data_IF_810178811622
#
_entry.id   IF_810178811622
#
_cell.length_a   1.000
_cell.length_b   1.000
_cell.length_c   1.000
_cell.angle_alpha   90.00
_cell.angle_beta   90.00
_cell.angle_gamma   90.00
#
_symmetry.space_group_name_H-M   'P 1'
#
loop_
_entity.id
_entity.type
_entity.pdbx_description
1 polymer ?
#
# COMPACT_ATOMS: atom_id res chain seq x y z
N UNK A 1 -43.07 -16.63 -59.50
CA UNK A 1 -42.19 -16.74 -58.66
C UNK A 1 -41.16 -16.50 -59.85
N UNK A 2 -40.59 -15.45 -60.05
CA UNK A 2 -39.70 -15.51 -60.90
C UNK A 2 -38.00 -15.69 -60.94
N UNK A 3 -37.94 -17.24 -61.46
CA UNK A 3 -36.41 -17.22 -61.06
C UNK A 3 -35.46 -16.62 -62.14
N UNK A 4 -34.49 -15.44 -61.58
CA UNK A 4 -33.92 -14.80 -61.92
C UNK A 4 -32.59 -15.82 -61.79
N UNK A 5 -32.22 -16.21 -63.82
CA UNK A 5 -31.31 -17.55 -63.74
C UNK A 5 -29.65 -15.94 -64.18
N UNK A 6 -29.40 -15.63 -63.41
CA UNK A 6 -27.95 -15.11 -63.68
C UNK A 6 -27.21 -16.29 -64.06
N UNK A 7 -26.77 -16.22 -65.42
CA UNK A 7 -26.19 -16.12 -66.17
C UNK A 7 -24.40 -15.60 -65.74
N UNK A 8 -23.93 -15.83 -64.70
CA UNK A 8 -22.76 -15.32 -64.00
C UNK A 8 -21.35 -15.89 -65.05
N UNK A 9 -20.86 -15.30 -66.04
CA UNK A 9 -19.75 -15.76 -66.90
C UNK A 9 -18.69 -15.91 -65.40
N UNK A 10 -18.00 -17.02 -66.03
CA UNK A 10 -16.77 -17.28 -65.21
C UNK A 10 -15.69 -16.69 -64.96
N UNK A 11 -15.58 -15.50 -65.34
CA UNK A 11 -14.99 -14.18 -65.31
C UNK A 11 -14.97 -13.29 -64.27
N UNK A 12 -16.62 -12.93 -64.57
CA UNK A 12 -17.52 -12.27 -63.47
C UNK A 12 -17.75 -12.47 -62.31
N UNK A 13 -17.48 -13.85 -62.03
CA UNK A 13 -17.40 -14.40 -60.91
C UNK A 13 -16.26 -14.20 -59.95
N UNK A 14 -15.46 -14.20 -60.46
CA UNK A 14 -13.95 -14.44 -60.05
C UNK A 14 -13.69 -12.77 -59.56
N UNK A 15 -14.26 -11.95 -60.27
CA UNK A 15 -13.95 -10.18 -59.72
C UNK A 15 -14.52 -9.98 -58.42
N UNK A 16 -16.10 -10.45 -58.58
CA UNK A 16 -16.98 -10.28 -57.53
C UNK A 16 -16.56 -11.24 -55.95
N UNK A 17 -15.65 -12.32 -56.30
CA UNK A 17 -15.15 -12.92 -55.02
C UNK A 17 -13.78 -11.85 -54.50
N UNK A 18 -13.48 -11.78 -54.93
CA UNK A 18 -11.65 -10.64 -55.20
C UNK A 18 -12.33 -9.31 -54.81
N UNK A 19 -12.81 -8.66 -55.14
CA UNK A 19 -13.64 -7.42 -54.51
C UNK A 19 -14.06 -7.64 -53.39
N UNK A 20 -15.24 -8.41 -53.19
CA UNK A 20 -15.56 -8.88 -52.26
C UNK A 20 -14.58 -9.34 -51.24
N UNK A 21 -13.72 -9.72 -51.10
CA UNK A 21 -12.86 -10.32 -50.23
C UNK A 21 -11.83 -8.97 -49.52
N UNK A 22 -11.82 -8.30 -50.49
CA UNK A 22 -10.81 -6.81 -49.64
C UNK A 22 -11.77 -6.52 -49.46
N UNK A 23 -13.00 -6.33 -49.46
CA UNK A 23 -14.07 -4.94 -49.00
C UNK A 23 -13.73 -5.77 -47.34
N UNK A 24 -14.26 -7.17 -47.58
CA UNK A 24 -14.27 -7.62 -45.94
C UNK A 24 -13.20 -7.36 -45.01
N UNK A 25 -11.61 -7.50 -45.69
CA UNK A 25 -10.26 -7.44 -45.12
C UNK A 25 -10.75 -5.86 -44.71
N UNK A 26 -10.73 -4.90 -45.16
CA UNK A 26 -11.28 -3.36 -45.23
C UNK A 26 -11.88 -3.65 -43.81
N UNK A 27 -12.96 -4.23 -43.78
CA UNK A 27 -14.29 -3.53 -42.88
C UNK A 27 -13.22 -4.12 -41.37
N UNK A 28 -12.76 -5.67 -41.35
CA UNK A 28 -12.22 -6.65 -40.30
C UNK A 28 -10.87 -5.71 -39.73
N UNK A 29 -10.37 -5.08 -40.61
CA UNK A 29 -9.14 -4.22 -40.10
C UNK A 29 -9.27 -2.93 -39.40
N UNK A 30 -10.39 -2.41 -39.49
CA UNK A 30 -11.04 -0.96 -39.62
C UNK A 30 -11.95 -1.39 -37.89
N UNK A 31 -12.45 -2.74 -37.66
CA UNK A 31 -13.46 -2.86 -36.94
C UNK A 31 -12.53 -3.50 -35.54
N UNK A 32 -11.64 -4.30 -36.35
CA UNK A 32 -10.85 -4.80 -34.87
C UNK A 32 -10.06 -4.36 -33.87
N UNK A 33 -9.49 -3.26 -34.50
CA UNK A 33 -8.89 -2.00 -33.85
C UNK A 33 -9.66 -1.30 -32.55
N UNK A 34 -10.47 -1.27 -33.39
CA UNK A 34 -11.77 -0.03 -32.17
C UNK A 34 -12.79 -0.70 -31.34
N UNK A 35 -12.73 -2.11 -31.31
CA UNK A 35 -13.05 -3.42 -30.42
C UNK A 35 -12.38 -3.54 -29.58
N UNK A 36 -10.49 -3.66 -29.85
CA UNK A 36 -9.98 -4.02 -28.59
C UNK A 36 -9.63 -2.39 -27.92
N UNK A 37 -9.82 -1.16 -28.51
CA UNK A 37 -9.76 0.43 -27.74
C UNK A 37 -11.11 -0.24 -26.74
N UNK A 38 -12.23 0.07 -27.43
CA UNK A 38 -12.97 0.01 -26.46
C UNK A 38 -13.34 -0.99 -24.93
N UNK A 39 -12.90 -2.27 -25.43
CA UNK A 39 -12.46 -3.50 -24.44
C UNK A 39 -11.58 -2.97 -23.45
N UNK A 40 -10.48 -2.50 -23.64
CA UNK A 40 -9.51 -1.40 -23.11
C UNK A 40 -10.10 -0.55 -22.10
N UNK A 41 -10.76 0.42 -22.35
CA UNK A 41 -11.62 1.64 -22.33
C UNK A 41 -12.61 0.98 -20.70
N UNK A 42 -13.42 0.13 -21.38
CA UNK A 42 -14.72 -0.64 -20.29
C UNK A 42 -13.56 -1.41 -18.83
N UNK A 43 -12.77 -1.97 -18.97
CA UNK A 43 -11.72 -2.49 -17.80
C UNK A 43 -11.26 -0.99 -17.10
N UNK A 44 -11.30 0.27 -17.94
CA UNK A 44 -10.35 0.93 -16.79
C UNK A 44 -11.59 1.79 -16.62
N UNK A 45 -12.82 1.94 -17.01
CA UNK A 45 -14.05 2.71 -16.22
C UNK A 45 -14.53 1.65 -15.48
N UNK A 46 -14.50 0.59 -15.37
CA UNK A 46 -14.90 -0.46 -14.12
C UNK A 46 -14.08 -0.42 -13.36
N UNK A 47 -12.72 -0.27 -13.24
CA UNK A 47 -11.66 0.21 -12.17
C UNK A 47 -11.98 1.66 -11.46
N UNK A 48 -12.05 2.54 -12.45
CA UNK A 48 -12.25 4.24 -11.54
C UNK A 48 -14.08 3.89 -10.92
N UNK A 49 -14.91 3.68 -11.68
CA UNK A 49 -16.05 3.27 -10.62
C UNK A 49 -16.39 2.48 -9.94
N UNK A 50 -15.56 1.22 -9.16
CA UNK A 50 -14.97 0.74 -8.45
C UNK A 50 -14.24 1.85 -7.02
N UNK A 51 -13.29 2.47 -7.44
CA UNK A 51 -12.27 3.40 -6.91
C UNK A 51 -13.56 4.12 -6.36
N UNK A 52 -14.17 4.73 -6.56
CA UNK A 52 -15.31 6.10 -6.89
C UNK A 52 -16.14 5.47 -5.16
N UNK A 53 -16.49 4.02 -5.42
CA UNK A 53 -17.30 3.32 -4.60
C UNK A 53 -17.25 3.53 -3.54
N UNK A 54 -15.67 2.92 -3.70
CA UNK A 54 -15.26 2.55 -2.24
C UNK A 54 -14.75 3.87 -1.41
N UNK A 55 -14.70 5.26 -2.24
CA UNK A 55 -13.89 6.81 -1.73
C UNK A 55 -15.56 6.88 -0.96
N UNK A 56 -16.72 6.25 -1.56
CA UNK A 56 -18.00 6.80 -1.15
C UNK A 56 -18.63 5.97 0.22
N UNK A 57 -18.09 4.99 0.21
CA UNK A 57 -18.52 3.86 0.98
C UNK A 57 -17.48 4.56 2.27
N UNK A 58 -16.23 4.84 2.02
CA UNK A 58 -15.55 5.07 3.53
C UNK A 58 -15.63 6.59 3.60
N UNK A 59 -16.55 7.23 2.70
CA UNK A 59 -16.58 9.04 3.12
C UNK A 59 -17.24 8.95 4.65
N UNK A 60 -18.33 8.28 4.98
CA UNK A 60 -19.25 8.81 6.04
C UNK A 60 -18.74 7.96 7.35
N UNK A 61 -17.51 7.14 6.74
CA UNK A 61 -16.64 6.41 8.22
C UNK A 61 -16.32 7.44 8.49
N UNK A 62 -14.60 8.19 7.53
CA UNK A 62 -14.05 9.11 7.76
C UNK A 62 -14.36 10.38 8.01
N UNK A 63 -15.78 10.87 7.73
CA UNK A 63 -16.80 11.96 8.41
C UNK A 63 -16.69 11.70 9.99
N UNK A 64 -17.66 10.62 10.51
CA UNK A 64 -18.07 10.27 11.99
C UNK A 64 -16.37 10.36 12.43
N UNK A 65 -15.35 9.70 12.34
CA UNK A 65 -14.22 9.26 12.57
C UNK A 65 -13.45 11.10 13.10
N UNK A 66 -13.62 12.02 11.76
CA UNK A 66 -13.19 13.16 12.01
C UNK A 66 -14.10 13.98 13.27
N UNK A 67 -15.54 13.67 13.20
CA UNK A 67 -16.12 14.60 14.37
C UNK A 67 -15.99 13.70 15.64
N UNK A 68 -15.85 12.69 15.67
CA UNK A 68 -15.32 11.80 17.17
C UNK A 68 -13.86 12.57 17.60
N UNK A 69 -13.21 12.63 16.46
CA UNK A 69 -11.82 12.82 17.15
C UNK A 69 -11.89 15.19 17.51
N UNK A 70 -13.13 15.32 16.50
CA UNK A 70 -13.04 17.06 16.50
C UNK A 70 -13.92 16.85 18.39
N UNK A 71 -14.84 16.22 18.30
CA UNK A 71 -15.57 15.80 19.84
C UNK A 71 -15.02 15.88 21.10
N UNK A 72 -14.38 14.93 20.55
CA UNK A 72 -13.15 13.97 21.97
C UNK A 72 -11.88 14.87 21.96
N UNK A 73 -12.10 15.93 22.61
CA UNK A 73 -10.96 16.42 23.72
C UNK A 73 -10.31 15.35 23.51
N UNK A 74 -9.38 14.72 22.67
CA UNK A 74 -8.12 13.68 22.64
C UNK A 74 -7.21 14.28 24.19
N UNK A 75 -7.13 14.55 25.30
CA UNK A 75 -6.64 14.56 26.32
C UNK A 75 -5.95 12.75 26.24
N UNK A 76 -5.10 13.21 25.64
CA UNK A 76 -3.95 11.80 25.53
C UNK A 76 -3.80 11.16 27.14
N UNK A 77 -4.71 10.27 27.34
CA UNK A 77 -4.77 9.64 28.34
C UNK A 77 -2.97 9.15 28.45
N UNK A 78 -2.10 8.62 27.30
CA UNK A 78 -1.36 8.40 27.31
C UNK A 78 -0.49 10.02 28.05
N UNK A 79 0.63 9.41 29.12
CA UNK A 79 1.26 10.49 29.50
C UNK A 79 2.44 10.71 28.38
N UNK A 80 2.73 12.10 27.76
CA UNK A 80 3.42 12.61 26.41
C UNK A 80 4.73 12.40 27.18
N UNK A 81 5.91 12.06 27.37
CA UNK A 81 6.84 12.15 27.78
C UNK A 81 7.59 13.35 27.11
N UNK A 82 7.82 14.29 28.43
CA UNK A 82 8.78 15.49 27.67
C UNK A 82 9.76 14.30 26.90
N UNK A 83 10.01 15.06 25.84
CA UNK A 83 10.74 14.96 24.66
C UNK A 83 12.58 15.02 25.38
N UNK A 84 13.15 14.12 25.42
CA UNK A 84 14.46 14.14 25.97
C UNK A 84 15.37 13.15 25.25
N UNK A 85 16.57 14.10 24.36
CA UNK A 85 17.57 13.72 23.61
C UNK A 85 18.14 13.45 24.50
N UNK A 86 18.86 11.67 24.12
CA UNK A 86 19.88 10.99 24.76
C UNK A 86 21.05 11.17 24.46
N UNK A 87 22.25 10.97 25.26
CA UNK A 87 23.65 11.30 24.54
C UNK A 87 23.95 10.37 23.66
N UNK A 88 25.24 10.20 22.83
CA UNK A 88 25.30 9.12 21.55
C UNK A 88 25.54 7.89 22.79
N UNK A 89 26.21 7.99 23.55
CA UNK A 89 26.75 6.67 25.14
C UNK A 89 25.62 6.36 25.02
N UNK A 90 24.43 6.85 25.46
CA UNK A 90 23.10 6.57 26.13
C UNK A 90 22.49 5.61 25.12
N UNK A 91 22.54 6.37 23.70
CA UNK A 91 21.77 5.82 23.10
C UNK A 91 21.92 4.04 22.31
N UNK A 92 23.32 3.87 23.54
CA UNK A 92 23.63 1.85 23.53
C UNK A 92 22.08 1.19 24.36
N UNK A 93 21.61 1.86 25.22
CA UNK A 93 20.73 1.48 26.01
C UNK A 93 19.02 1.15 25.49
N UNK A 94 18.91 1.88 24.27
CA UNK A 94 17.91 1.60 23.22
C UNK A 94 17.07 0.30 22.80
N UNK A 95 18.31 -0.80 22.45
CA UNK A 95 18.21 -2.15 22.49
C UNK A 95 17.55 -2.73 23.13
N UNK A 96 18.17 -2.43 24.73
CA UNK A 96 17.81 -3.49 25.81
C UNK A 96 15.99 -2.91 26.39
N UNK A 97 16.17 -1.52 26.45
CA UNK A 97 14.90 -0.61 26.54
C UNK A 97 13.70 -1.48 25.63
N UNK A 98 13.95 -1.69 24.41
CA UNK A 98 13.26 -1.65 23.36
C UNK A 98 13.06 -3.52 23.52
N UNK A 99 13.88 -4.13 23.86
CA UNK A 99 13.40 -5.77 23.96
C UNK A 99 12.67 -6.47 25.21
N UNK A 100 12.79 -5.30 26.42
CA UNK A 100 11.61 -5.14 27.70
C UNK A 100 9.98 -4.76 27.39
N UNK A 101 9.82 -3.83 26.36
CA UNK A 101 8.92 -3.49 26.02
C UNK A 101 8.35 -4.61 24.62
N UNK A 102 9.01 -5.25 24.03
CA UNK A 102 8.70 -6.17 22.98
C UNK A 102 8.09 -7.33 23.41
N UNK A 103 9.49 -7.99 24.95
CA UNK A 103 8.81 -8.87 25.81
C UNK A 103 7.64 -8.82 26.76
N UNK A 104 7.37 -7.96 27.34
CA UNK A 104 6.40 -7.28 28.06
C UNK A 104 4.92 -7.42 26.71
N UNK A 105 5.41 -6.87 25.76
CA UNK A 105 3.64 -7.00 24.73
C UNK A 105 3.31 -8.71 24.15
N UNK A 106 3.95 -9.36 24.76
CA UNK A 106 3.97 -11.15 23.60
C UNK A 106 4.63 -11.22 22.74
N UNK A 107 5.43 -9.88 22.17
CA UNK A 107 6.63 -10.03 20.67
C UNK A 107 7.62 -10.22 20.52
N UNK A 108 7.87 -11.08 19.60
CA UNK A 108 9.46 -11.97 19.33
C UNK A 108 10.43 -10.75 18.68
N UNK A 109 11.43 -10.68 18.48
CA UNK A 109 12.25 -10.32 17.82
C UNK A 109 13.17 -10.95 17.20
N UNK A 110 13.16 -10.68 15.55
CA UNK A 110 13.65 -11.46 14.26
C UNK A 110 14.70 -10.93 14.50
N UNK A 111 15.08 -9.59 13.97
CA UNK A 111 16.12 -8.83 13.89
C UNK A 111 16.11 -7.46 14.34
N UNK A 112 17.42 -6.73 14.57
CA UNK A 112 17.09 -5.35 15.39
C UNK A 112 18.74 -4.83 14.80
N UNK A 113 18.28 -4.15 13.68
CA UNK A 113 19.79 -3.79 13.15
C UNK A 113 19.94 -2.37 13.14
N UNK A 114 20.91 -1.53 13.96
CA UNK A 114 20.87 -0.20 14.35
C UNK A 114 21.52 0.47 12.53
N UNK A 115 21.10 1.25 11.99
CA UNK A 115 21.83 2.12 10.87
C UNK A 115 22.80 3.30 10.92
N UNK A 116 23.76 2.42 10.74
CA UNK A 116 25.37 3.16 10.92
C UNK A 116 25.47 4.30 9.89
N UNK A 117 24.74 4.02 9.17
CA UNK A 117 24.88 5.49 8.01
C UNK A 117 24.65 6.74 8.25
N UNK A 118 23.45 6.61 9.76
CA UNK A 118 23.02 7.76 10.03
C UNK A 118 23.38 8.31 11.31
N UNK A 119 24.43 7.45 11.50
CA UNK A 119 25.38 7.70 12.86
C UNK A 119 26.50 8.86 12.61
N UNK A 120 26.76 8.73 10.90
CA UNK A 120 27.70 9.46 10.93
C UNK A 120 27.37 11.57 10.65
N UNK A 121 28.17 11.46 11.25
CA UNK A 121 28.18 13.50 11.30
C UNK A 121 27.53 14.38 12.59
N UNK A 122 26.67 14.99 11.88
CA UNK A 122 25.70 15.99 12.92
C UNK A 122 24.37 16.12 12.91
N UNK A 123 24.17 14.57 12.45
CA UNK A 123 22.39 14.34 12.49
C UNK A 123 22.16 13.96 14.16
N UNK A 124 20.74 14.21 14.37
CA UNK A 124 20.51 14.43 15.75
C UNK A 124 19.60 13.45 16.26
N UNK A 125 19.24 12.47 15.32
CA UNK A 125 18.16 11.62 15.35
C UNK A 125 19.12 10.19 14.55
N UNK A 126 19.07 8.82 15.12
CA UNK A 126 19.41 7.38 14.74
C UNK A 126 18.99 6.49 14.36
N UNK A 127 18.50 5.99 13.36
CA UNK A 127 17.74 5.21 12.47
C UNK A 127 18.04 3.13 13.17
N UNK A 128 16.99 2.69 13.75
CA UNK A 128 16.89 1.32 13.79
C UNK A 128 15.93 0.47 12.85
N UNK A 129 16.75 -0.04 12.05
CA UNK A 129 15.71 -1.53 11.19
C UNK A 129 15.27 -2.47 12.21
N UNK A 130 14.06 -2.49 12.09
CA UNK A 130 13.91 -3.18 13.39
C UNK A 130 12.84 -5.04 12.78
N UNK A 131 12.89 -6.00 12.87
CA UNK A 131 12.05 -6.98 12.69
C UNK A 131 11.33 -7.47 13.87
N UNK A 132 10.07 -7.82 13.86
CA UNK A 132 9.33 -8.24 15.49
C UNK A 132 8.46 -9.28 14.59
N UNK A 133 8.13 -10.48 15.21
CA UNK A 133 7.00 -11.34 14.87
C UNK A 133 5.83 -11.41 15.95
N UNK A 134 4.20 -11.26 15.71
CA UNK A 134 3.86 -12.11 16.57
C UNK A 134 2.45 -11.43 16.20
N UNK A 135 1.39 -11.36 17.28
CA UNK A 135 -0.20 -11.23 17.03
C UNK A 135 -0.49 -9.58 16.79
N UNK A 136 -1.17 -9.13 15.79
CA UNK A 136 -1.52 -7.56 15.44
C UNK A 136 -1.87 -6.72 17.01
N UNK A 137 -2.56 -7.40 17.71
CA UNK A 137 -3.28 -7.07 19.59
C UNK A 137 -1.91 -6.61 19.88
N UNK A 138 -0.38 -7.54 19.94
CA UNK A 138 0.71 -7.23 20.77
C UNK A 138 1.24 -6.24 20.39
N UNK A 139 1.12 -6.08 18.68
CA UNK A 139 1.72 -5.13 18.41
C UNK A 139 1.07 -3.58 18.38
N UNK A 140 -0.02 -3.39 19.20
CA UNK A 140 -0.14 -2.30 19.65
C UNK A 140 -0.43 -2.22 21.10
N UNK A 141 -0.11 -3.00 21.39
CA UNK A 141 0.61 -2.81 23.35
C UNK A 141 1.70 -2.42 23.52
N UNK A 142 2.76 -2.94 22.42
CA UNK A 142 3.73 -2.64 22.39
C UNK A 142 4.27 -1.09 21.48
N UNK A 143 3.48 -0.91 20.34
CA UNK A 143 3.62 0.35 20.71
C UNK A 143 3.15 2.16 21.41
N UNK A 144 1.83 1.43 22.22
CA UNK A 144 2.04 2.23 23.48
C UNK A 144 2.73 2.07 24.63
N UNK A 145 3.83 1.14 24.62
CA UNK A 145 4.60 1.14 25.25
C UNK A 145 6.14 1.95 25.02
N UNK A 146 6.68 1.64 22.95
CA UNK A 146 7.25 2.80 22.72
C UNK A 146 7.01 4.23 23.21
N UNK A 147 5.92 4.68 23.05
CA UNK A 147 5.32 6.09 23.41
C UNK A 147 6.08 6.57 24.74
N UNK A 148 6.34 5.58 25.90
CA UNK A 148 6.75 6.10 26.68
C UNK A 148 8.13 6.20 26.78
N UNK A 149 8.99 5.58 25.67
CA UNK A 149 10.60 6.36 26.26
C UNK A 149 10.73 7.66 25.65
N UNK A 150 11.08 8.15 26.57
CA UNK A 150 11.37 9.90 26.37
C UNK A 150 12.71 10.58 25.14
N UNK A 151 13.11 9.51 24.51
CA UNK A 151 14.10 9.81 23.61
C UNK A 151 13.63 9.26 22.37
N UNK A 152 12.19 8.54 22.10
CA UNK A 152 11.39 8.05 21.30
C UNK A 152 11.54 9.71 20.50
N UNK A 153 12.12 9.54 19.14
CA UNK A 153 12.01 10.68 18.18
C UNK A 153 10.28 10.40 17.30
N UNK A 154 10.36 9.09 16.61
CA UNK A 154 9.09 8.87 15.45
C UNK A 154 9.32 7.46 15.30
N UNK A 155 8.38 6.79 14.93
CA UNK A 155 8.21 5.51 13.88
C UNK A 155 8.02 5.89 12.74
N UNK A 156 8.85 6.06 11.95
CA UNK A 156 8.87 6.11 9.99
C UNK A 156 7.99 5.13 9.32
N UNK A 157 8.05 3.97 9.58
CA UNK A 157 7.69 3.00 8.62
C UNK A 157 6.99 1.86 9.47
N UNK A 158 5.80 1.23 9.29
CA UNK A 158 5.48 -0.20 10.21
C UNK A 158 4.77 -0.93 8.47
N UNK A 159 5.55 -1.80 8.20
CA UNK A 159 5.11 -2.86 7.27
C UNK A 159 4.36 -3.96 8.06
N UNK A 160 3.89 -4.86 7.53
CA UNK A 160 3.19 -6.21 7.79
C UNK A 160 3.20 -6.98 6.81
N UNK A 161 3.28 -8.12 6.87
CA UNK A 161 3.51 -9.29 6.18
C UNK A 161 3.40 -10.53 6.84
N UNK A 162 2.11 -10.75 6.29
CA UNK A 162 1.21 -12.39 6.32
C UNK A 162 2.37 -13.35 6.55
N UNK A 163 2.84 -14.12 7.73
CA UNK A 163 3.25 -15.37 7.87
C UNK A 163 2.26 -16.89 8.29
N UNK A 164 2.82 -17.95 8.14
CA UNK A 164 1.61 -18.76 7.79
C UNK A 164 1.17 -18.96 9.82
N UNK A 165 1.69 -18.98 10.77
CA UNK A 165 1.11 -18.84 12.02
C UNK A 165 1.05 -17.43 13.04
N UNK A 166 1.87 -16.61 12.27
CA UNK A 166 2.58 -15.09 13.00
C UNK A 166 2.27 -13.95 11.76
N UNK A 167 2.19 -12.74 12.14
CA UNK A 167 2.45 -11.75 11.25
C UNK A 167 3.67 -11.45 11.54
N UNK A 168 4.67 -10.99 10.50
CA UNK A 168 6.12 -10.56 10.25
C UNK A 168 5.54 -8.83 10.02
N UNK A 169 6.26 -8.00 11.45
CA UNK A 169 6.09 -6.62 10.82
C UNK A 169 7.57 -5.76 11.40
N UNK A 170 8.04 -4.98 10.20
CA UNK A 170 9.14 -4.35 9.58
C UNK A 170 9.12 -3.12 9.85
N UNK A 171 9.73 -2.62 10.81
CA UNK A 171 9.36 -0.89 11.46
C UNK A 171 10.96 -0.66 11.40
N UNK A 172 10.67 0.98 10.76
CA UNK A 172 11.29 2.29 11.14
C UNK A 172 11.68 3.25 12.50
N UNK A 173 12.46 2.90 13.08
CA UNK A 173 12.10 3.63 14.49
C UNK A 173 13.70 4.54 14.25
N UNK A 174 13.18 5.78 14.75
CA UNK A 174 14.15 6.86 15.09
C UNK A 174 14.37 7.25 16.27
N UNK A 175 15.56 7.79 16.86
CA UNK A 175 15.40 7.81 18.33
C UNK A 175 16.29 9.17 18.24
N UNK A 176 16.08 10.59 19.11
CA UNK A 176 16.51 11.53 19.26
C UNK A 176 17.87 11.48 19.47
N UNK A 177 18.99 11.71 19.32
CA UNK A 177 20.68 11.94 20.01
C UNK A 177 20.71 13.34 20.41
N UNK A 178 21.75 13.72 21.16
CA UNK A 178 22.24 14.57 21.54
C UNK A 178 23.68 15.23 21.13
#
# INVERSE_FOLDING_TARGET
MNKINLNISKKSSLYFIIYGGIIVIIILTMILPLYLKISGNVKENEKIKYQIKEQKDLGPIYATLVSEMNNKDLQLVLPNPEKKPVSRSESIKFPDDFRAIVKKSGLIIVSFDPDLSTSTGSSTSFLHNIVIKGQPADLRKMIVGLGTIPYLDRIEEISCQQGTDYMEFKMKVWIAIK
#
